data_IF_688611587860
#
_entry.id   IF_688611587860
#
_cell.length_a   1.000
_cell.length_b   1.000
_cell.length_c   1.000
_cell.angle_alpha   90.00
_cell.angle_beta   90.00
_cell.angle_gamma   90.00
#
_symmetry.space_group_name_H-M   'P 1'
#
loop_
_entity.id
_entity.type
_entity.pdbx_description
1 polymer ?
#
# COMPACT_ATOMS: atom_id res chain seq x y z
N UNK A 1 16.38 2.20 4.63
CA UNK A 1 16.89 1.31 5.70
C UNK A 1 16.37 1.55 6.83
N UNK A 2 15.84 0.68 7.88
CA UNK A 2 15.36 1.16 8.98
C UNK A 2 16.12 1.56 10.32
N UNK A 3 15.86 2.38 11.25
CA UNK A 3 16.99 3.37 11.64
C UNK A 3 16.60 2.84 13.06
N UNK A 4 16.17 1.76 13.54
CA UNK A 4 16.41 1.31 14.65
C UNK A 4 15.15 2.22 16.19
N UNK A 5 14.59 2.88 15.92
CA UNK A 5 13.52 4.09 16.68
C UNK A 5 12.08 3.57 16.20
N UNK A 6 11.09 4.75 17.41
CA UNK A 6 10.06 4.61 16.63
C UNK A 6 9.57 5.23 15.48
N UNK A 7 8.86 4.54 14.26
CA UNK A 7 8.55 5.31 13.19
C UNK A 7 7.58 6.09 13.66
N UNK A 8 7.24 7.51 12.94
CA UNK A 8 6.58 8.69 13.14
C UNK A 8 5.17 8.13 12.72
N UNK A 9 4.15 8.79 12.58
CA UNK A 9 2.91 8.88 11.70
C UNK A 9 3.12 9.76 10.23
N UNK A 10 4.45 10.69 9.62
CA UNK A 10 4.82 10.75 9.03
C UNK A 10 5.40 9.87 8.05
N UNK A 11 6.42 9.09 8.64
CA UNK A 11 7.38 8.05 8.48
C UNK A 11 6.53 7.14 7.85
N UNK A 12 5.71 6.15 8.88
CA UNK A 12 4.46 5.14 7.70
C UNK A 12 3.74 5.82 6.92
N UNK A 13 3.00 7.23 7.11
CA UNK A 13 2.55 7.26 5.41
C UNK A 13 3.47 7.44 4.39
N UNK A 14 4.85 7.77 4.84
CA UNK A 14 5.67 8.24 3.91
C UNK A 14 6.10 6.90 2.82
N UNK A 15 5.88 5.85 3.62
CA UNK A 15 6.28 4.35 2.90
C UNK A 15 5.44 4.02 2.31
N UNK A 16 3.79 3.97 2.89
CA UNK A 16 2.72 3.60 1.77
C UNK A 16 2.69 4.27 0.29
N UNK A 17 3.18 6.34 0.82
CA UNK A 17 2.95 6.48 -0.50
C UNK A 17 4.35 6.32 -1.46
N UNK A 18 5.45 5.61 -1.00
CA UNK A 18 6.73 5.36 -1.80
C UNK A 18 6.21 4.25 -2.26
N UNK A 19 5.47 3.21 -1.67
CA UNK A 19 5.34 1.61 -1.84
C UNK A 19 4.02 2.38 -3.28
N UNK A 20 2.76 2.69 -3.11
CA UNK A 20 2.07 3.05 -4.23
C UNK A 20 2.92 3.76 -5.51
N UNK A 21 3.92 5.05 -5.16
CA UNK A 21 4.05 4.71 -6.28
C UNK A 21 5.48 3.81 -7.09
N UNK A 22 6.07 2.75 -6.53
CA UNK A 22 6.96 1.84 -7.16
C UNK A 22 6.06 0.69 -7.18
N UNK A 23 4.85 0.56 -6.88
CA UNK A 23 3.57 -0.30 -7.36
C UNK A 23 3.04 0.10 -8.78
N UNK A 24 2.73 1.42 -9.11
CA UNK A 24 2.14 2.22 -10.35
C UNK A 24 3.68 2.38 -11.25
N UNK A 25 4.70 2.22 -11.09
CA UNK A 25 5.67 2.82 -12.14
C UNK A 25 6.06 0.99 -12.37
N UNK A 26 6.22 0.19 -11.64
CA UNK A 26 6.81 -1.08 -12.09
C UNK A 26 5.09 -1.82 -12.64
N UNK A 27 4.06 -1.28 -12.85
CA UNK A 27 3.00 -2.04 -13.16
C UNK A 27 2.25 -1.28 -14.54
N UNK A 28 3.12 -0.48 -15.11
CA UNK A 28 3.18 0.61 -16.27
C UNK A 28 2.20 -0.81 -17.43
N UNK A 29 2.77 -1.39 -17.74
CA UNK A 29 2.82 -2.47 -18.99
C UNK A 29 1.85 -3.30 -18.61
N UNK A 30 1.37 -3.37 -17.21
CA UNK A 30 -0.15 -4.34 -16.70
C UNK A 30 -1.41 -4.05 -16.93
N UNK A 31 -1.76 -4.26 -18.51
CA UNK A 31 -3.33 -4.33 -18.59
C UNK A 31 -4.52 -5.08 -18.38
N UNK A 32 -3.80 -6.27 -17.91
CA UNK A 32 -4.91 -7.19 -17.47
C UNK A 32 -4.11 -8.48 -16.79
N UNK A 33 -4.90 -9.11 -15.43
CA UNK A 33 -3.89 -9.53 -14.47
C UNK A 33 -3.25 -10.73 -14.95
N UNK A 34 -3.68 -11.09 -16.50
CA UNK A 34 -2.72 -12.40 -17.02
C UNK A 34 -1.73 -11.97 -17.46
N UNK A 35 -1.77 -10.37 -17.98
CA UNK A 35 -0.14 -9.99 -18.09
C UNK A 35 0.66 -10.39 -17.11
N UNK A 36 0.55 -10.61 -15.46
CA UNK A 36 1.80 -10.68 -14.85
C UNK A 36 2.12 -11.92 -15.25
N UNK A 37 1.32 -12.89 -16.25
CA UNK A 37 1.82 -14.52 -16.26
C UNK A 37 2.80 -14.23 -17.47
N UNK A 38 2.60 -13.65 -18.27
CA UNK A 38 2.78 -13.00 -19.64
C UNK A 38 4.63 -13.82 -19.84
N UNK A 39 5.68 -13.28 -19.17
CA UNK A 39 7.07 -13.75 -18.75
C UNK A 39 7.45 -13.84 -17.53
N UNK A 40 8.94 -13.81 -17.41
CA UNK A 40 9.54 -13.96 -16.00
C UNK A 40 9.49 -12.51 -15.70
N UNK A 41 9.62 -11.74 -16.31
CA UNK A 41 10.00 -10.23 -15.87
C UNK A 41 8.70 -9.39 -15.51
N UNK A 42 7.70 -10.13 -15.78
CA UNK A 42 6.40 -10.15 -15.85
C UNK A 42 5.84 -10.54 -14.14
N UNK A 43 6.41 -11.59 -14.13
CA UNK A 43 6.28 -12.18 -13.01
C UNK A 43 6.86 -11.98 -11.39
N UNK A 44 8.15 -11.18 -12.03
CA UNK A 44 9.08 -10.66 -11.74
C UNK A 44 8.10 -9.26 -10.75
N UNK A 45 7.62 -8.81 -12.12
CA UNK A 45 6.87 -7.47 -11.50
C UNK A 45 5.45 -7.38 -10.14
N UNK A 46 5.10 -8.70 -10.26
CA UNK A 46 4.14 -9.42 -9.76
C UNK A 46 4.39 -9.38 -8.52
N UNK A 47 5.57 -10.36 -8.11
CA UNK A 47 6.50 -10.49 -6.62
C UNK A 47 6.74 -9.10 -5.82
N UNK A 48 7.20 -8.38 -6.79
CA UNK A 48 7.72 -7.04 -6.32
C UNK A 48 6.74 -6.32 -6.29
N UNK A 49 5.33 -6.23 -6.69
CA UNK A 49 4.02 -5.34 -6.44
C UNK A 49 3.26 -6.04 -5.19
N UNK A 50 3.33 -7.11 -5.15
CA UNK A 50 2.73 -8.21 -3.87
C UNK A 50 3.39 -7.44 -2.53
N UNK A 51 4.95 -7.85 -2.39
CA UNK A 51 5.45 -7.19 -1.33
C UNK A 51 5.11 -5.62 -1.29
N UNK A 52 5.14 -4.94 -2.22
CA UNK A 52 5.05 -3.52 -1.43
C UNK A 52 3.37 -3.32 -1.15
N UNK A 53 2.88 -4.45 -0.99
CA UNK A 53 1.10 -3.93 -1.16
C UNK A 53 1.38 -4.92 0.72
N UNK A 54 2.06 -5.70 0.63
CA UNK A 54 2.46 -5.94 2.14
C UNK A 54 2.95 -4.73 3.46
N UNK A 55 3.89 -4.21 2.42
CA UNK A 55 3.94 -2.76 3.14
C UNK A 55 3.11 -2.01 3.64
N UNK A 56 2.37 -1.57 2.70
CA UNK A 56 1.17 -0.64 2.47
C UNK A 56 0.18 -1.53 3.51
N UNK A 57 -0.41 -2.53 3.53
CA UNK A 57 -1.33 -3.09 4.53
C UNK A 57 -0.43 -2.80 6.20
N UNK A 58 0.44 -3.81 6.05
CA UNK A 58 1.52 -3.07 7.75
C UNK A 58 1.50 -1.85 8.29
N UNK A 59 1.37 -0.60 7.21
CA UNK A 59 1.60 0.73 7.63
C UNK A 59 0.30 0.73 8.04
N UNK A 60 -0.78 1.03 7.25
CA UNK A 60 -2.01 0.99 7.19
C UNK A 60 -2.59 0.66 8.57
N UNK A 61 -2.01 -0.73 8.88
CA UNK A 61 -2.48 -1.39 10.21
C UNK A 61 -2.28 -0.87 11.39
N UNK A 62 -1.10 -0.11 11.71
CA UNK A 62 -0.02 0.43 12.81
C UNK A 62 -0.79 1.79 12.37
N UNK A 63 -1.43 2.78 11.50
CA UNK A 63 -2.02 3.98 11.68
C UNK A 63 -3.26 3.49 12.03
N UNK A 64 -4.66 2.75 11.41
CA UNK A 64 -5.34 2.21 11.77
C UNK A 64 -5.68 1.99 13.61
N UNK A 65 -5.02 1.79 13.52
CA UNK A 65 -5.18 1.16 15.63
C UNK A 65 -4.06 1.76 16.55
N UNK A 66 -4.19 3.15 16.04
CA UNK A 66 -3.31 4.01 17.01
C UNK A 66 -4.91 5.03 17.44
N UNK A 67 -4.93 5.34 18.55
CA UNK A 67 -5.59 5.75 19.93
C UNK A 67 -5.42 7.92 19.72
N UNK A 68 -5.92 8.35 19.15
CA UNK A 68 -7.00 8.68 17.86
C UNK A 68 -6.37 8.09 16.47
N UNK A 69 -6.85 7.74 15.61
CA UNK A 69 -6.10 6.82 14.66
C UNK A 69 -6.58 8.58 13.46
N UNK A 70 -5.16 8.77 12.95
CA UNK A 70 -5.70 9.83 11.57
C UNK A 70 -6.39 9.40 10.82
N UNK A 71 -6.70 7.75 10.48
CA UNK A 71 -7.24 7.59 9.12
C UNK A 71 -8.66 7.68 9.33
N UNK A 72 -9.20 8.02 10.81
CA UNK A 72 -10.70 8.10 10.79
C UNK A 72 -11.12 9.00 10.45
N UNK A 73 -11.21 9.87 9.68
CA UNK A 73 -11.92 10.80 8.82
C UNK A 73 -12.12 9.98 7.23
N UNK A 74 -11.48 9.35 7.26
CA UNK A 74 -11.53 9.38 5.56
C UNK A 74 -12.25 8.01 5.70
N UNK A 75 -12.98 7.37 6.06
CA UNK A 75 -14.12 6.29 5.27
C UNK A 75 -14.61 5.59 4.79
N UNK A 76 -14.48 6.37 3.55
CA UNK A 76 -14.32 6.25 2.25
C UNK A 76 -13.32 4.88 1.79
N UNK A 77 -12.38 5.18 2.57
CA UNK A 77 -11.17 3.78 2.41
C UNK A 77 -11.30 2.70 2.86
N UNK A 78 -11.24 1.57 2.56
CA UNK A 78 -11.96 0.44 3.07
C UNK A 78 -10.08 0.35 3.82
N UNK A 79 -10.52 0.35 4.59
CA UNK A 79 -8.52 0.41 5.69
C UNK A 79 -8.83 -1.18 6.32
N UNK A 80 -9.41 -1.40 6.70
CA UNK A 80 -9.43 -3.04 7.19
C UNK A 80 -9.41 -4.08 5.84
N UNK A 81 -10.02 -3.69 4.98
CA UNK A 81 -9.83 -4.65 3.79
C UNK A 81 -8.22 -4.59 3.33
N UNK A 82 -7.64 -3.35 3.08
CA UNK A 82 -5.98 -2.98 3.26
C UNK A 82 -5.52 -4.15 4.12
N UNK A 83 -5.76 -3.55 5.51
CA UNK A 83 -4.52 -4.67 6.03
C UNK A 83 -5.17 -5.65 6.39
N UNK A 84 -6.24 -6.27 5.98
CA UNK A 84 -6.60 -8.02 5.96
C UNK A 84 -5.57 -8.43 4.83
N UNK A 85 -5.42 -7.54 3.47
CA UNK A 85 -4.33 -8.44 2.28
C UNK A 85 -3.27 -8.46 2.61
N UNK A 86 -2.64 -7.77 3.51
CA UNK A 86 -1.28 -7.92 4.30
C UNK A 86 -1.64 -9.46 5.11
N UNK A 87 -2.14 -9.31 6.00
CA UNK A 87 -2.21 -11.11 6.33
C UNK A 87 -2.92 -12.19 5.04
N UNK A 88 -3.58 -12.25 4.50
CA UNK A 88 -3.24 -12.97 3.53
C UNK A 88 -1.97 -13.10 3.10
N UNK A 89 -1.15 -12.10 2.72
CA UNK A 89 -0.08 -12.02 1.92
C UNK A 89 0.79 -12.43 2.65
N UNK A 90 0.80 -12.74 3.72
CA UNK A 90 1.70 -12.95 4.49
C UNK A 90 1.76 -14.75 4.92
N UNK A 91 0.43 -15.22 5.37
CA UNK A 91 0.18 -16.51 6.00
C UNK A 91 0.02 -17.67 3.89
N UNK A 92 -0.93 -16.71 3.31
CA UNK A 92 -0.97 -17.50 1.93
C UNK A 92 -0.40 -17.16 0.91
N UNK A 93 1.00 -16.41 0.83
CA UNK A 93 1.91 -16.14 0.04
C UNK A 93 1.40 -16.78 -1.41
N UNK A 94 2.12 -18.04 -1.62
CA UNK A 94 1.98 -19.04 -2.96
C UNK A 94 -0.15 -18.72 -3.70
N UNK A 95 -0.35 -18.41 -2.88
CA UNK A 95 -2.14 -18.16 -3.26
C UNK A 95 -2.35 -16.87 -3.47
N UNK A 96 -1.70 -15.82 -3.91
CA UNK A 96 -2.33 -14.72 -4.14
C UNK A 96 -2.57 -14.57 -5.12
N UNK A 97 -4.14 -14.10 -5.72
CA UNK A 97 -4.70 -14.44 -6.87
C UNK A 97 -4.08 -13.06 -7.12
N UNK A 98 -3.69 -12.84 -8.90
CA UNK A 98 -3.40 -12.12 -9.56
C UNK A 98 -4.53 -11.35 -10.29
N UNK A 99 -5.50 -11.68 -9.89
CA UNK A 99 -6.94 -10.64 -10.45
C UNK A 99 -6.96 -9.75 -9.81
N UNK A 100 -7.09 -10.11 -8.29
CA UNK A 100 -6.99 -9.40 -6.91
C UNK A 100 -6.06 -8.20 -6.94
N UNK A 101 -4.75 -8.80 -7.09
CA UNK A 101 -3.84 -7.78 -7.32
C UNK A 101 -3.77 -6.76 -8.44
N UNK A 102 -3.98 -7.16 -9.87
CA UNK A 102 -4.33 -6.34 -10.76
C UNK A 102 -5.62 -5.40 -9.94
N UNK A 103 -6.76 -5.34 -9.90
CA UNK A 103 -7.86 -4.73 -9.11
C UNK A 103 -7.10 -3.74 -7.99
N UNK A 104 -6.81 -4.33 -7.31
CA UNK A 104 -6.38 -2.99 -6.38
C UNK A 104 -5.05 -2.60 -6.62
N UNK A 105 -4.34 -2.58 -7.50
CA UNK A 105 -2.99 -1.83 -8.27
C UNK A 105 -4.05 -0.75 -9.13
N UNK A 106 -4.92 -1.17 -9.97
CA UNK A 106 -5.46 -0.24 -10.91
C UNK A 106 -6.85 0.77 -9.95
N UNK A 107 -7.55 0.22 -9.45
CA UNK A 107 -8.30 0.98 -8.86
C UNK A 107 -8.32 1.23 -7.38
N UNK A 108 -7.89 0.52 -6.69
CA UNK A 108 -7.92 0.84 -5.15
C UNK A 108 -6.78 2.16 -4.84
N UNK A 109 -5.69 1.60 -5.27
CA UNK A 109 -4.02 2.43 -4.73
C UNK A 109 -4.45 3.94 -5.24
N UNK A 110 -5.33 4.14 -6.02
CA UNK A 110 -5.58 5.79 -6.95
C UNK A 110 -6.05 6.59 -5.48
N UNK A 111 -7.25 5.88 -5.10
CA UNK A 111 -7.71 6.91 -4.13
C UNK A 111 -7.03 6.96 -2.91
N UNK A 112 -6.60 5.44 -2.47
CA UNK A 112 -5.69 5.12 -1.39
C UNK A 112 -4.54 6.60 -1.63
N UNK A 113 -3.92 6.63 -2.88
CA UNK A 113 -2.64 7.55 -2.81
C UNK A 113 -3.59 9.10 -2.73
N UNK A 114 -4.92 9.59 -3.08
CA UNK A 114 -5.11 10.51 -2.42
C UNK A 114 -4.82 11.16 -1.25
N UNK A 115 -5.76 10.10 -0.69
CA UNK A 115 -6.09 10.80 0.88
C UNK A 115 -4.53 10.44 1.55
N UNK A 116 -3.42 9.49 0.81
CA UNK A 116 -2.30 9.78 1.84
C UNK A 116 -1.70 11.19 1.26
N UNK A 117 -2.20 11.62 0.46
CA UNK A 117 -0.88 12.71 -0.20
C UNK A 117 -1.64 13.75 0.71
N UNK A 118 -3.16 13.75 0.64
CA UNK A 118 -3.86 14.79 1.98
C UNK A 118 -3.39 14.68 3.21
N UNK A 119 -2.79 13.52 3.37
CA UNK A 119 -2.59 13.09 4.92
C UNK A 119 -1.42 13.72 5.27
N UNK A 120 -0.39 13.11 4.04
CA UNK A 120 0.83 13.73 4.17
C UNK A 120 1.59 15.22 4.62
N UNK A 121 0.44 15.88 3.44
CA UNK A 121 0.35 17.56 3.93
C UNK A 121 0.03 17.98 4.92
N UNK A 122 -0.89 17.24 5.47
CA UNK A 122 -1.79 17.89 7.14
C UNK A 122 -0.31 17.76 7.95
N UNK A 123 -0.17 16.73 8.26
CA UNK A 123 1.02 16.04 8.78
C UNK A 123 2.26 16.81 8.99
N UNK A 124 2.84 17.46 7.74
CA UNK A 124 3.99 18.43 7.41
C UNK A 124 3.87 19.92 7.83
N UNK A 125 2.38 19.67 8.33
CA UNK A 125 2.29 21.25 8.49
C UNK A 125 1.94 21.34 10.15
N UNK A 126 1.41 20.18 10.50
CA UNK A 126 1.81 19.89 12.21
C UNK A 126 3.05 19.60 12.47
N UNK A 127 3.93 19.49 11.55
CA UNK A 127 5.18 18.89 12.42
C UNK A 127 6.11 20.37 12.25
N UNK A 128 6.02 21.36 11.16
CA UNK A 128 6.30 22.46 11.10
C UNK A 128 5.99 23.01 12.09
N UNK A 129 5.31 23.07 13.24
CA UNK A 129 5.08 24.24 14.73
C UNK A 129 5.51 23.51 15.48
#
# INVERSE_FOLDING_TARGET
MYKGGRLTICDRLTQIKESIYYIQQWSKEINCADDFLASMDKVMVFNACVMRLQVIGEQVGKLLFLQPSPLSEYKEIPWLAIYDMRNLISHEYSNVDEQIVFTTIKNDLIELDKVITCLLYTSDAADDK
#
